data_IF_992047778198
#
_entry.id   IF_992047778198
#
_cell.length_a   1.000
_cell.length_b   1.000
_cell.length_c   1.000
_cell.angle_alpha   90.00
_cell.angle_beta   90.00
_cell.angle_gamma   90.00
#
_symmetry.space_group_name_H-M   'P 1'
#
loop_
_entity.id
_entity.type
_entity.pdbx_description
1 polymer ?
#
# COMPACT_ATOMS: atom_id res chain seq x y z
N UNK A 1 92.29 -21.71 -31.97
CA UNK A 1 91.93 -19.91 -31.47
C UNK A 1 91.21 -19.60 -32.32
N UNK A 2 90.40 -18.36 -31.64
CA UNK A 2 89.21 -17.63 -32.05
C UNK A 2 88.32 -18.30 -32.44
N UNK A 3 87.02 -18.15 -31.39
CA UNK A 3 85.73 -17.45 -31.52
C UNK A 3 85.13 -16.74 -32.13
N UNK A 4 84.94 -16.49 -33.18
CA UNK A 4 83.40 -15.26 -33.88
C UNK A 4 82.24 -16.05 -33.66
N UNK A 5 81.20 -15.29 -32.99
CA UNK A 5 79.90 -15.76 -32.87
C UNK A 5 79.12 -14.72 -33.43
N UNK A 6 78.22 -14.53 -33.74
CA UNK A 6 76.97 -15.71 -34.68
C UNK A 6 76.03 -14.96 -35.14
N UNK A 7 75.93 -14.89 -36.43
CA UNK A 7 74.31 -14.25 -37.12
C UNK A 7 73.78 -15.35 -38.04
N UNK A 8 72.64 -15.61 -37.92
CA UNK A 8 71.79 -16.60 -38.11
C UNK A 8 70.30 -15.91 -37.56
N UNK A 9 69.37 -15.68 -38.62
CA UNK A 9 67.98 -14.77 -38.26
C UNK A 9 67.02 -16.45 -38.73
N UNK A 10 65.88 -16.39 -38.05
CA UNK A 10 65.14 -17.23 -38.02
C UNK A 10 63.96 -16.90 -38.20
N UNK A 11 62.95 -16.84 -39.46
CA UNK A 11 61.76 -16.61 -39.37
C UNK A 11 60.55 -17.41 -38.92
N UNK A 12 59.82 -17.23 -37.95
CA UNK A 12 58.24 -18.29 -37.34
C UNK A 12 57.59 -17.40 -37.53
N UNK A 13 56.75 -18.21 -38.40
CA UNK A 13 55.30 -17.55 -38.70
C UNK A 13 54.18 -18.20 -37.82
N UNK A 14 53.89 -16.92 -36.84
CA UNK A 14 52.65 -17.61 -36.20
C UNK A 14 51.47 -17.58 -36.82
N UNK A 15 50.73 -18.15 -37.03
CA UNK A 15 49.31 -18.63 -37.45
C UNK A 15 48.68 -18.00 -36.08
N UNK A 16 47.61 -16.49 -35.99
CA UNK A 16 47.13 -15.95 -35.51
C UNK A 16 45.30 -16.72 -35.62
N UNK A 17 45.14 -17.64 -35.07
CA UNK A 17 43.73 -18.45 -35.15
C UNK A 17 42.31 -17.45 -34.60
N UNK A 18 41.91 -16.95 -34.64
CA UNK A 18 40.82 -15.83 -34.44
C UNK A 18 39.51 -16.70 -33.99
N UNK A 19 39.60 -16.58 -32.80
CA UNK A 19 38.56 -17.72 -32.08
C UNK A 19 37.64 -16.46 -31.71
N UNK A 20 36.03 -16.06 -32.47
CA UNK A 20 35.17 -15.58 -32.18
C UNK A 20 34.59 -15.92 -31.27
N UNK A 21 34.96 -15.10 -30.00
CA UNK A 21 34.01 -15.25 -28.80
C UNK A 21 32.54 -14.96 -29.44
N UNK A 22 31.60 -15.86 -29.23
CA UNK A 22 29.87 -15.57 -29.23
C UNK A 22 29.73 -15.08 -27.65
N UNK A 23 29.85 -14.21 -27.41
CA UNK A 23 28.95 -13.24 -26.35
C UNK A 23 27.61 -13.60 -26.13
N UNK A 24 27.91 -14.77 -25.74
CA UNK A 24 26.06 -15.13 -24.81
C UNK A 24 26.00 -14.17 -23.96
N UNK A 25 25.07 -12.65 -24.56
CA UNK A 25 23.92 -12.15 -23.80
C UNK A 25 23.07 -12.95 -22.94
N UNK A 26 23.20 -13.03 -21.44
CA UNK A 26 22.99 -12.99 -20.49
C UNK A 26 21.38 -12.36 -20.36
N UNK A 27 20.17 -12.78 -20.87
CA UNK A 27 19.23 -11.90 -20.90
C UNK A 27 19.07 -11.08 -19.51
N UNK A 28 19.40 -9.66 -19.66
CA UNK A 28 18.87 -9.36 -18.18
C UNK A 28 17.92 -9.61 -17.76
N UNK A 29 17.36 -9.57 -16.33
CA UNK A 29 16.59 -10.05 -15.84
C UNK A 29 15.75 -8.52 -15.98
N UNK A 30 14.50 -8.85 -16.54
CA UNK A 30 13.75 -7.46 -16.94
C UNK A 30 13.41 -7.03 -15.89
N UNK A 31 13.38 -5.71 -15.78
CA UNK A 31 13.44 -4.71 -14.28
C UNK A 31 11.66 -5.13 -13.62
N UNK A 32 12.00 -5.73 -12.45
CA UNK A 32 10.73 -6.00 -11.90
C UNK A 32 9.88 -4.98 -11.59
N UNK A 33 10.33 -3.35 -11.48
CA UNK A 33 9.70 -2.34 -10.99
C UNK A 33 10.16 -1.41 -12.54
N UNK A 34 9.47 -0.85 -12.44
CA UNK A 34 9.26 0.32 -13.77
C UNK A 34 8.27 1.36 -13.89
N UNK A 35 8.04 2.11 -15.23
CA UNK A 35 7.36 3.15 -14.99
C UNK A 35 7.33 3.99 -13.37
N UNK A 36 8.16 4.82 -13.02
CA UNK A 36 8.57 5.36 -11.82
C UNK A 36 7.82 6.72 -12.31
N UNK A 37 6.77 7.19 -11.25
CA UNK A 37 5.88 7.83 -11.31
C UNK A 37 5.73 8.61 -9.83
N UNK A 38 6.05 10.15 -9.33
CA UNK A 38 6.12 10.76 -8.46
C UNK A 38 4.61 11.20 -7.85
N UNK A 39 4.35 11.04 -6.89
CA UNK A 39 3.38 11.97 -6.22
C UNK A 39 3.61 12.90 -5.07
N UNK A 40 2.80 13.74 -4.85
CA UNK A 40 2.75 14.41 -3.22
C UNK A 40 1.46 13.53 -3.39
N UNK A 41 0.95 13.35 -1.55
CA UNK A 41 -0.08 12.70 -1.27
C UNK A 41 -0.61 14.28 0.08
N UNK A 42 -1.41 14.46 0.68
CA UNK A 42 -2.18 15.18 1.52
C UNK A 42 -3.25 14.37 2.16
N UNK A 43 -3.37 13.63 2.98
CA UNK A 43 -3.98 13.19 3.63
C UNK A 43 -4.59 13.38 5.03
N UNK A 44 -5.67 13.80 5.15
CA UNK A 44 -6.50 14.39 6.42
C UNK A 44 -7.99 13.76 6.81
N UNK A 45 -7.48 13.36 8.05
CA UNK A 45 -8.47 12.95 8.74
C UNK A 45 -9.38 14.04 9.78
N UNK A 46 -10.60 14.22 9.64
CA UNK A 46 -11.29 15.59 10.71
C UNK A 46 -12.06 14.61 11.52
N UNK A 47 -12.33 14.75 12.64
CA UNK A 47 -13.07 14.50 13.86
C UNK A 47 -13.69 15.38 14.54
N UNK A 48 -15.28 15.15 13.95
CA UNK A 48 -16.22 16.19 14.79
C UNK A 48 -16.77 15.86 16.05
N UNK A 49 -16.73 16.35 17.06
CA UNK A 49 -17.70 16.31 17.79
C UNK A 49 -19.03 16.63 18.13
N UNK A 50 -19.76 16.58 17.72
CA UNK A 50 -21.25 17.01 17.73
C UNK A 50 -21.80 17.22 19.20
N UNK A 51 -22.25 16.01 19.96
CA UNK A 51 -22.12 16.27 21.66
C UNK A 51 -21.73 15.19 22.54
N UNK A 52 -20.66 14.21 22.11
CA UNK A 52 -20.68 13.73 22.94
C UNK A 52 -19.25 13.70 23.80
N UNK A 53 -19.46 13.42 25.06
CA UNK A 53 -18.08 13.61 26.11
C UNK A 53 -16.83 12.62 25.84
N UNK A 54 -15.44 13.57 25.44
CA UNK A 54 -14.89 13.26 25.12
C UNK A 54 -13.24 12.50 26.04
N UNK A 55 -13.35 12.37 27.13
CA UNK A 55 -12.30 12.69 27.87
C UNK A 55 -11.05 12.36 27.49
N UNK A 56 -10.71 11.38 26.49
CA UNK A 56 -9.26 10.93 26.23
C UNK A 56 -9.52 10.54 24.62
N UNK A 57 -9.19 10.77 23.39
CA UNK A 57 -9.42 10.85 22.08
C UNK A 57 -8.06 10.08 21.63
N UNK A 58 -7.67 8.75 20.92
CA UNK A 58 -6.66 8.89 20.25
C UNK A 58 -6.90 8.72 18.56
N UNK A 59 -5.75 9.06 18.10
CA UNK A 59 -5.81 8.92 16.68
C UNK A 59 -5.04 8.14 15.69
N UNK A 60 -4.55 7.58 14.81
CA UNK A 60 -3.62 6.96 14.57
C UNK A 60 -4.21 7.09 12.62
N UNK A 61 -2.76 7.91 12.51
CA UNK A 61 -2.66 7.91 10.74
C UNK A 61 -1.70 7.08 10.78
N UNK A 62 -1.58 6.42 9.28
CA UNK A 62 -0.39 5.63 8.59
C UNK A 62 0.54 6.97 8.24
N UNK A 63 1.83 6.22 8.43
CA UNK A 63 3.15 7.31 7.84
C UNK A 63 3.77 6.35 6.98
N UNK A 64 3.75 6.59 5.53
CA UNK A 64 4.18 5.71 4.28
C UNK A 64 5.73 5.62 4.46
N UNK A 65 6.10 4.66 4.12
CA UNK A 65 7.49 4.35 4.34
C UNK A 65 8.34 3.97 2.99
N UNK A 66 9.39 3.55 3.17
CA UNK A 66 10.36 2.63 2.01
C UNK A 66 9.95 1.45 1.75
N UNK A 67 9.92 0.67 0.68
CA UNK A 67 8.78 -0.53 -0.07
C UNK A 67 9.80 -0.65 -1.46
N UNK A 68 9.62 -2.27 -1.62
CA UNK A 68 10.32 -2.54 -3.00
C UNK A 68 9.45 -1.59 -4.34
N UNK A 69 8.09 -1.24 -4.23
CA UNK A 69 7.30 -0.59 -5.37
C UNK A 69 7.25 1.08 -4.60
N UNK A 70 7.61 0.88 -3.43
CA UNK A 70 7.32 2.38 -3.12
C UNK A 70 8.50 3.66 -2.79
N UNK A 71 9.36 4.13 -3.14
CA UNK A 71 10.66 4.79 -3.14
C UNK A 71 10.62 6.21 -3.38
N UNK A 72 12.01 6.90 -2.10
CA UNK A 72 11.57 8.28 -2.07
C UNK A 72 10.63 8.61 -1.35
N UNK A 73 10.55 7.85 -0.24
CA UNK A 73 9.28 8.65 0.28
C UNK A 73 9.90 9.59 1.30
N UNK A 74 9.28 10.81 1.73
CA UNK A 74 9.44 12.06 2.46
C UNK A 74 8.24 12.61 3.07
N UNK A 75 9.06 12.54 4.08
CA UNK A 75 7.42 13.45 4.79
C UNK A 75 7.53 14.45 4.90
N UNK A 76 6.33 15.53 4.12
CA UNK A 76 6.83 16.89 4.43
C UNK A 76 6.31 17.63 5.90
N UNK A 77 4.89 16.91 5.76
CA UNK A 77 3.79 18.16 6.79
C UNK A 77 3.48 16.40 7.94
N UNK A 78 2.99 16.90 9.25
CA UNK A 78 2.53 16.45 9.85
C UNK A 78 1.93 17.44 10.73
N UNK A 79 0.33 17.25 10.84
CA UNK A 79 -0.09 18.53 11.32
C UNK A 79 -1.53 17.52 12.31
N UNK A 80 -1.96 18.20 13.52
CA UNK A 80 -1.22 19.03 14.90
C UNK A 80 0.57 17.96 15.01
N UNK A 81 1.06 18.24 15.65
CA UNK A 81 3.06 18.37 16.21
C UNK A 81 2.29 16.70 16.75
N UNK A 82 2.16 15.43 16.10
CA UNK A 82 1.88 14.07 16.36
C UNK A 82 2.38 14.01 18.27
N UNK A 83 2.02 13.61 19.12
CA UNK A 83 2.21 13.04 20.41
C UNK A 83 3.35 11.61 19.79
N UNK A 84 3.21 10.80 19.33
CA UNK A 84 4.22 10.33 18.86
C UNK A 84 4.40 9.49 16.71
N UNK A 85 5.31 9.03 16.90
CA UNK A 85 5.88 8.92 15.43
C UNK A 85 6.15 7.23 15.59
N UNK A 86 5.62 6.01 15.60
CA UNK A 86 6.61 4.76 15.56
C UNK A 86 5.95 3.98 14.19
N UNK A 87 6.45 2.55 15.27
CA UNK A 87 6.46 1.64 13.70
C UNK A 87 5.34 0.42 14.46
N UNK A 88 4.68 -0.23 13.61
CA UNK A 88 4.48 -1.54 14.62
C UNK A 88 5.20 -2.51 14.87
N UNK A 89 5.37 -3.12 15.72
CA UNK A 89 6.34 -3.91 16.35
C UNK A 89 6.52 -5.14 15.00
N UNK A 90 5.42 -6.02 14.47
CA UNK A 90 5.32 -6.99 13.72
C UNK A 90 5.77 -7.07 11.90
N UNK A 91 5.19 -5.51 11.82
CA UNK A 91 5.66 -5.55 10.13
C UNK A 91 5.93 -4.16 9.73
N UNK A 92 6.54 -3.74 10.50
CA UNK A 92 7.21 -1.79 10.53
C UNK A 92 6.13 -1.17 9.73
N UNK A 93 4.60 -0.88 10.38
CA UNK A 93 4.03 -0.43 9.68
C UNK A 93 4.48 0.97 10.27
N UNK A 94 4.40 2.33 9.39
CA UNK A 94 4.67 3.57 10.17
C UNK A 94 3.34 4.31 10.74
N UNK A 95 3.45 4.63 11.85
CA UNK A 95 2.04 5.25 12.54
C UNK A 95 2.39 6.73 13.13
N UNK A 96 1.44 7.58 12.58
CA UNK A 96 1.54 8.91 13.46
C UNK A 96 0.29 8.82 14.29
N UNK A 97 0.70 9.08 15.90
CA UNK A 97 -0.55 9.04 16.84
C UNK A 97 -0.50 10.42 17.76
N UNK A 98 -2.05 10.98 18.01
CA UNK A 98 -2.44 11.80 18.29
C UNK A 98 -2.95 11.59 20.02
N UNK A 99 -2.77 11.88 20.93
CA UNK A 99 -3.17 12.23 21.49
C UNK A 99 -4.37 13.74 22.06
N UNK A 100 -5.40 13.72 22.29
CA UNK A 100 -6.56 14.72 23.11
C UNK A 100 -7.10 14.48 24.07
N UNK A 101 -7.51 15.75 25.06
CA UNK A 101 -8.33 15.11 26.20
C UNK A 101 -9.02 16.60 26.21
N UNK A 102 -10.35 15.79 26.98
CA UNK A 102 -11.55 16.79 26.83
C UNK A 102 -12.03 17.71 25.39
N UNK A 103 -11.79 16.88 24.74
CA UNK A 103 -12.22 17.03 23.08
C UNK A 103 -13.63 17.99 23.61
N UNK A 104 -13.66 19.36 23.35
CA UNK A 104 -15.02 20.08 23.20
C UNK A 104 -16.12 19.58 22.15
N UNK A 105 -17.63 19.52 22.75
CA UNK A 105 -18.44 19.58 22.13
C UNK A 105 -18.75 20.82 21.33
N UNK A 106 -19.44 20.33 20.22
CA UNK A 106 -19.44 21.30 18.84
C UNK A 106 -18.40 21.71 18.68
N UNK A 107 -17.05 21.05 18.61
CA UNK A 107 -15.79 20.80 18.10
C UNK A 107 -15.44 20.30 16.76
N UNK A 108 -14.49 20.65 15.83
CA UNK A 108 -14.08 19.35 14.80
C UNK A 108 -12.39 19.95 14.85
N UNK A 109 -11.56 19.11 14.66
CA UNK A 109 -10.21 18.48 14.86
C UNK A 109 -9.86 17.69 13.32
N UNK A 110 -8.91 18.87 12.51
CA UNK A 110 -8.28 17.84 11.61
C UNK A 110 -6.70 17.38 12.27
N UNK A 111 -6.32 16.52 11.42
CA UNK A 111 -5.10 15.58 11.22
C UNK A 111 -4.64 15.42 10.43
N UNK A 112 -3.71 15.67 9.71
CA UNK A 112 -3.21 15.77 8.25
C UNK A 112 -1.26 14.63 8.55
N UNK A 113 -1.08 14.34 7.32
CA UNK A 113 0.29 13.61 7.02
C UNK A 113 -0.04 14.26 5.60
N UNK A 114 1.07 14.63 5.38
CA UNK A 114 1.48 15.11 3.98
C UNK A 114 2.78 14.31 3.68
N UNK A 115 3.04 13.78 2.47
CA UNK A 115 4.48 12.99 1.90
C UNK A 115 4.22 13.12 0.63
N UNK A 116 5.71 12.55 0.04
CA UNK A 116 6.07 12.95 -1.12
C UNK A 116 6.55 11.00 -1.46
N UNK A 117 6.14 10.09 -2.73
CA UNK A 117 6.68 9.10 -2.80
C UNK A 117 7.64 8.81 -4.23
N UNK A 118 7.76 8.15 -4.60
CA UNK A 118 7.38 7.04 -6.04
C UNK A 118 6.88 6.07 -6.01
N UNK A 119 6.06 5.42 -6.74
CA UNK A 119 4.95 4.83 -7.01
C UNK A 119 5.98 4.21 -8.63
N UNK A 120 6.85 2.63 -8.36
CA UNK A 120 6.87 2.01 -9.17
C UNK A 120 5.98 0.84 -9.70
N UNK A 121 5.58 0.58 -11.14
CA UNK A 121 4.80 -0.82 -11.29
C UNK A 121 6.18 -1.95 -10.90
N UNK A 122 5.07 -2.52 -10.46
CA UNK A 122 5.56 -4.21 -10.37
C UNK A 122 5.25 -4.95 -11.59
N UNK A 123 6.22 -6.16 -12.18
CA UNK A 123 5.87 -6.90 -12.72
C UNK A 123 7.18 -7.72 -13.03
N UNK A 124 6.48 -9.13 -12.27
CA UNK A 124 7.05 -10.40 -12.00
C UNK A 124 6.72 -11.52 -12.87
N UNK A 125 7.37 -11.44 -13.85
CA UNK A 125 7.55 -13.36 -14.55
C UNK A 125 7.83 -13.90 -13.60
N UNK A 126 7.48 -15.31 -13.55
CA UNK A 126 7.17 -16.68 -12.94
C UNK A 126 7.57 -17.56 -14.06
N UNK A 127 8.91 -18.07 -13.87
CA UNK A 127 9.09 -19.45 -14.22
C UNK A 127 8.87 -20.42 -13.49
N UNK A 128 7.93 -21.30 -13.51
CA UNK A 128 7.35 -22.33 -12.15
C UNK A 128 8.98 -23.33 -12.09
N UNK A 129 9.61 -23.41 -13.28
CA UNK A 129 10.67 -24.73 -13.14
C UNK A 129 11.87 -23.89 -11.81
N UNK A 130 12.15 -22.41 -11.84
CA UNK A 130 12.70 -21.70 -10.98
C UNK A 130 12.21 -21.45 -9.75
N UNK A 131 11.09 -21.63 -9.34
CA UNK A 131 10.71 -21.50 -8.07
C UNK A 131 11.46 -22.53 -6.61
N UNK A 132 12.00 -21.97 -5.91
CA UNK A 132 12.68 -22.39 -4.87
C UNK A 132 11.85 -23.04 -4.00
N UNK A 133 12.35 -23.93 -2.71
CA UNK A 133 11.70 -24.56 -1.64
C UNK A 133 11.75 -23.63 -0.86
N UNK A 134 10.23 -23.83 0.37
CA UNK A 134 10.51 -22.99 1.73
C UNK A 134 11.54 -23.78 2.58
N UNK A 135 11.81 -22.73 3.33
CA UNK A 135 12.57 -22.92 4.66
C UNK A 135 11.59 -22.77 5.63
N UNK A 136 10.64 -23.67 5.92
CA UNK A 136 10.07 -24.05 6.81
C UNK A 136 10.22 -23.12 8.20
N UNK A 137 11.68 -24.25 8.76
CA UNK A 137 12.02 -23.40 9.72
C UNK A 137 12.16 -21.83 10.08
N UNK A 138 12.38 -20.99 8.94
CA UNK A 138 12.04 -19.41 8.89
C UNK A 138 11.19 -19.13 10.02
N UNK A 139 11.63 -18.10 10.77
CA UNK A 139 10.47 -17.09 11.25
C UNK A 139 9.51 -16.76 10.71
N UNK A 140 10.62 -16.51 9.38
CA UNK A 140 8.90 -14.95 8.43
C UNK A 140 8.17 -15.73 7.85
N UNK A 141 8.79 -17.27 7.17
CA UNK A 141 7.58 -18.40 6.85
C UNK A 141 6.42 -18.44 8.06
N UNK A 142 6.97 -19.45 9.27
CA UNK A 142 5.81 -18.98 9.73
C UNK A 142 4.80 -17.77 10.17
N UNK A 143 5.53 -16.91 10.25
CA UNK A 143 4.83 -15.49 10.37
C UNK A 143 3.74 -14.76 9.44
N UNK A 144 4.29 -15.41 8.02
CA UNK A 144 2.89 -15.39 6.91
C UNK A 144 2.21 -16.36 6.51
N UNK A 145 2.56 -17.67 7.13
CA UNK A 145 1.85 -18.68 7.01
C UNK A 145 0.78 -19.21 8.26
N UNK A 146 0.72 -18.11 9.44
CA UNK A 146 -0.10 -18.22 10.65
C UNK A 146 -1.96 -18.07 9.93
N UNK A 147 -2.24 -19.05 11.13
CA UNK A 147 -3.53 -18.70 11.19
C UNK A 147 -4.31 -17.52 11.63
N UNK A 148 -4.53 -16.80 11.48
CA UNK A 148 -5.40 -15.47 11.79
C UNK A 148 -7.32 -15.09 12.22
N UNK A 149 -7.45 -15.65 12.49
CA UNK A 149 -9.16 -15.76 12.25
C UNK A 149 -9.93 -14.03 12.89
N UNK A 150 -9.00 -13.56 13.77
CA UNK A 150 -9.20 -12.10 14.34
C UNK A 150 -9.27 -11.22 13.25
N UNK A 151 -8.55 -11.79 11.83
CA UNK A 151 -8.27 -10.52 11.24
C UNK A 151 -8.83 -10.93 9.78
N UNK A 152 -9.77 -12.22 10.10
CA UNK A 152 -10.73 -12.17 8.59
C UNK A 152 -9.80 -13.65 7.62
N UNK A 153 -8.51 -14.07 8.18
CA UNK A 153 -8.29 -15.05 7.54
C UNK A 153 -8.18 -16.45 7.97
N UNK A 154 -9.45 -16.85 8.01
CA UNK A 154 -9.46 -18.69 8.80
C UNK A 154 -8.75 -19.58 7.98
N UNK A 155 -7.34 -19.30 7.61
CA UNK A 155 -6.70 -20.65 6.71
C UNK A 155 -6.82 -22.57 7.27
N UNK A 156 -7.32 -22.23 8.80
CA UNK A 156 -7.15 -23.67 9.03
C UNK A 156 -8.97 -24.47 9.67
N UNK A 157 -9.97 -23.47 9.10
CA UNK A 157 -11.21 -23.55 8.88
C UNK A 157 -11.38 -25.05 7.90
N UNK A 158 -11.53 -25.78 7.71
CA UNK A 158 -12.17 -26.87 7.36
C UNK A 158 -13.06 -27.02 5.80
N UNK A 159 -13.52 -25.40 6.23
CA UNK A 159 -14.59 -25.45 4.66
C UNK A 159 -13.06 -24.72 3.75
N UNK A 160 -12.13 -23.81 4.24
CA UNK A 160 -11.63 -23.04 3.82
C UNK A 160 -10.14 -23.91 2.80
N UNK A 161 -9.63 -25.14 4.12
CA UNK A 161 -8.79 -25.78 3.41
C UNK A 161 -9.49 -26.83 2.55
N UNK A 162 -10.27 -27.25 2.97
CA UNK A 162 -11.02 -28.39 1.58
C UNK A 162 -11.50 -27.51 0.26
N UNK A 163 -11.85 -26.45 0.22
CA UNK A 163 -12.14 -25.42 -0.81
C UNK A 163 -10.51 -25.74 -1.78
N UNK A 164 -9.65 -24.81 -0.62
CA UNK A 164 -8.52 -24.64 -1.64
C UNK A 164 -7.73 -25.98 -1.85
N UNK A 165 -7.65 -26.99 -1.34
CA UNK A 165 -7.00 -28.37 -1.85
C UNK A 165 -8.02 -28.81 -2.82
N UNK A 166 -9.45 -28.77 -3.29
CA UNK A 166 -10.24 -29.10 -4.28
C UNK A 166 -9.96 -28.20 -5.63
N UNK A 167 -9.60 -26.78 -5.37
CA UNK A 167 -9.43 -25.79 -6.77
C UNK A 167 -7.76 -26.36 -6.78
N UNK A 168 -6.79 -26.79 -5.99
CA UNK A 168 -5.45 -26.84 -6.44
C UNK A 168 -4.95 -28.32 -6.72
N UNK A 169 -6.06 -28.88 -6.30
CA UNK A 169 -5.92 -30.28 -6.95
C UNK A 169 -4.74 -31.11 -6.67
N UNK A 170 -3.86 -31.86 -7.41
CA UNK A 170 -2.65 -32.79 -7.42
C UNK A 170 -1.71 -31.58 -7.46
N UNK A 171 -1.43 -30.27 -7.89
CA UNK A 171 -0.41 -29.20 -8.08
C UNK A 171 0.24 -29.07 -7.10
N UNK A 172 1.62 -29.32 -6.77
CA UNK A 172 2.60 -29.26 -5.72
C UNK A 172 3.45 -27.86 -6.15
N UNK A 173 3.64 -27.51 -7.16
CA UNK A 173 4.14 -26.23 -7.17
C UNK A 173 3.39 -24.59 -6.63
N UNK A 174 4.15 -24.47 -6.15
CA UNK A 174 3.67 -23.33 -4.53
C UNK A 174 3.27 -22.11 -5.60
N UNK A 175 3.85 -21.63 -7.05
CA UNK A 175 3.08 -20.25 -8.07
C UNK A 175 1.53 -20.94 -8.58
N UNK A 176 1.94 -22.38 -9.15
CA UNK A 176 0.60 -23.09 -9.95
C UNK A 176 -0.61 -22.84 -8.66
N UNK A 177 -0.02 -23.28 -7.58
CA UNK A 177 -1.21 -23.61 -6.56
C UNK A 177 -1.70 -21.74 -6.07
N UNK A 178 -0.88 -21.16 -6.09
CA UNK A 178 -1.39 -19.53 -5.80
C UNK A 178 -2.17 -19.36 -7.49
N UNK A 179 -1.96 -19.66 -8.20
CA UNK A 179 -2.41 -19.17 -9.74
C UNK A 179 -3.93 -19.46 -9.55
N UNK A 180 -3.87 -21.02 -9.34
CA UNK A 180 -5.54 -21.28 -9.72
C UNK A 180 -6.81 -20.91 -8.70
N UNK A 181 -5.87 -20.80 -7.49
CA UNK A 181 -6.33 -20.10 -6.30
C UNK A 181 -6.58 -18.83 -6.65
N UNK A 182 -6.06 -18.17 -6.81
CA UNK A 182 -6.37 -16.29 -8.02
C UNK A 182 -7.68 -16.34 -8.62
N UNK A 183 -7.33 -17.16 -9.81
CA UNK A 183 -8.12 -17.34 -10.70
C UNK A 183 -9.55 -17.51 -10.44
N UNK A 184 -9.74 -18.95 -9.62
CA UNK A 184 -10.68 -19.33 -9.18
C UNK A 184 -11.64 -17.94 -8.89
N UNK A 185 -10.81 -17.58 -7.52
CA UNK A 185 -11.53 -16.25 -6.88
C UNK A 185 -11.63 -15.05 -7.69
N UNK A 186 -11.18 -14.73 -8.78
CA UNK A 186 -11.23 -13.56 -9.82
C UNK A 186 -12.87 -14.49 -10.41
N UNK A 187 -13.17 -15.77 -10.73
CA UNK A 187 -14.29 -15.79 -11.67
C UNK A 187 -15.64 -16.37 -10.50
N UNK A 188 -15.24 -16.41 -9.16
CA UNK A 188 -16.49 -17.03 -8.88
C UNK A 188 -16.95 -16.22 -7.58
N UNK A 189 -15.78 -14.74 -6.87
CA UNK A 189 -16.45 -14.03 -6.39
C UNK A 189 -16.98 -12.85 -7.04
N UNK A 190 -18.44 -12.61 -6.29
CA UNK A 190 -18.43 -11.24 -7.19
C UNK A 190 -18.59 -10.08 -6.34
N UNK A 191 -18.07 -8.64 -6.71
CA UNK A 191 -17.81 -7.55 -5.98
C UNK A 191 -19.01 -6.98 -5.33
N UNK A 192 -19.05 -6.80 -4.12
CA UNK A 192 -20.00 -6.18 -3.42
C UNK A 192 -19.58 -5.41 -1.86
N UNK A 193 -19.90 -3.98 -2.27
CA UNK A 193 -19.17 -3.59 -1.52
C UNK A 193 -20.59 -2.47 -0.77
N UNK A 194 -20.53 -2.03 1.20
CA UNK A 194 -19.15 -2.75 1.64
C UNK A 194 -19.47 -3.82 2.32
N UNK A 195 -18.99 -4.97 2.12
CA UNK A 195 -18.38 -6.73 2.81
C UNK A 195 -18.08 -6.88 4.31
N UNK A 196 -19.37 -6.87 5.28
CA UNK A 196 -18.62 -7.02 6.30
C UNK A 196 -18.76 -8.47 6.69
N UNK A 197 -18.49 -9.43 6.24
CA UNK A 197 -17.90 -10.81 6.20
C UNK A 197 -16.76 -11.28 6.39
N UNK A 198 -16.02 -12.13 6.75
CA UNK A 198 -14.98 -12.75 6.65
C UNK A 198 -14.72 -13.50 5.53
N UNK A 199 -13.33 -14.29 5.39
CA UNK A 199 -13.10 -15.04 4.31
C UNK A 199 -13.61 -16.00 3.98
N UNK A 200 -14.23 -16.96 4.95
CA UNK A 200 -15.04 -17.87 4.78
C UNK A 200 -16.42 -17.47 4.42
N UNK A 201 -16.95 -16.62 4.61
CA UNK A 201 -18.37 -16.23 4.78
C UNK A 201 -17.99 -15.57 2.70
N UNK A 202 -17.15 -15.25 2.59
CA UNK A 202 -16.91 -14.70 1.12
C UNK A 202 -16.90 -15.87 0.31
N UNK A 203 -16.63 -16.72 0.92
CA UNK A 203 -16.34 -18.24 0.05
C UNK A 203 -17.65 -18.64 0.36
N UNK A 204 -18.38 -18.63 1.05
CA UNK A 204 -19.77 -19.58 1.18
C UNK A 204 -20.69 -18.78 -0.02
N UNK A 205 -20.80 -17.12 0.24
CA UNK A 205 -21.83 -16.02 -0.17
C UNK A 205 -21.40 -15.97 -1.54
N UNK A 206 -19.63 -16.30 -2.11
CA UNK A 206 -19.40 -16.17 -3.58
C UNK A 206 -19.09 -14.29 -3.19
N UNK A 207 -19.58 -13.46 -2.85
CA UNK A 207 -18.99 -12.06 -2.53
C UNK A 207 -18.30 -11.76 -1.75
N UNK A 208 -17.89 -10.40 -2.08
CA UNK A 208 -16.45 -9.34 -1.33
C UNK A 208 -16.12 -8.53 -1.63
N UNK A 209 -15.74 -7.65 -0.83
CA UNK A 209 -15.00 -6.17 -1.37
C UNK A 209 -13.45 -6.42 -1.42
N UNK A 210 -12.75 -5.39 -1.84
CA UNK A 210 -11.56 -6.02 -1.98
C UNK A 210 -10.52 -6.13 -1.09
N UNK A 211 -10.95 -5.85 0.35
CA UNK A 211 -10.75 -7.16 1.78
C UNK A 211 -11.33 -7.99 1.53
N UNK A 212 -12.16 -8.43 1.22
CA UNK A 212 -12.71 -10.05 1.75
C UNK A 212 -12.07 -10.88 0.30
N UNK A 213 -11.67 -10.28 -1.12
CA UNK A 213 -10.91 -10.91 -1.94
C UNK A 213 -9.31 -11.26 -1.42
N UNK A 214 -9.08 -10.20 -0.89
CA UNK A 214 -7.61 -10.16 0.07
C UNK A 214 -7.56 -11.08 0.67
N UNK A 215 -8.67 -11.18 1.44
CA UNK A 215 -8.60 -12.05 2.86
C UNK A 215 -8.58 -13.61 2.62
N UNK A 216 -9.41 -13.88 1.56
CA UNK A 216 -9.97 -15.14 0.99
C UNK A 216 -8.29 -15.93 -0.03
N UNK A 217 -8.02 -15.15 -0.69
CA UNK A 217 -6.26 -15.54 -1.20
C UNK A 217 -5.71 -15.75 -0.61
N UNK A 218 -5.22 -15.00 0.97
CA UNK A 218 -4.73 -15.29 1.97
C UNK A 218 -4.51 -16.33 2.23
N UNK A 219 -6.25 -16.52 2.75
CA UNK A 219 -5.86 -18.02 3.95
C UNK A 219 -5.94 -18.90 3.19
N UNK A 220 -6.62 -18.95 1.47
CA UNK A 220 -6.69 -20.13 0.94
C UNK A 220 -5.16 -20.68 0.71
N UNK A 221 -3.92 -19.24 0.36
CA UNK A 221 -2.68 -19.71 0.49
C UNK A 221 -2.23 -20.18 1.08
N UNK A 222 -2.28 -19.48 2.40
CA UNK A 222 -1.73 -19.69 3.95
C UNK A 222 -2.07 -21.35 4.01
N UNK A 223 -3.58 -22.09 3.64
CA UNK A 223 -4.04 -23.05 3.92
C UNK A 223 -2.81 -24.26 3.22
N UNK A 224 -2.24 -23.22 1.89
CA UNK A 224 -1.29 -24.71 1.08
C UNK A 224 -0.23 -24.54 1.46
N UNK A 225 0.66 -23.84 2.61
CA UNK A 225 1.46 -23.68 2.76
C UNK A 225 2.19 -22.80 1.72
N UNK A 226 1.53 -21.99 1.62
CA UNK A 226 1.91 -20.37 0.63
C UNK A 226 1.89 -19.16 1.36
N UNK A 227 3.15 -18.71 2.29
CA UNK A 227 3.06 -17.22 2.38
C UNK A 227 2.40 -16.01 1.87
N UNK A 228 1.33 -15.56 2.78
CA UNK A 228 0.76 -14.40 1.72
C UNK A 228 0.27 -13.49 3.11
N UNK A 229 0.17 -12.36 2.53
CA UNK A 229 -0.36 -10.77 3.20
C UNK A 229 -1.29 -10.03 2.68
N UNK A 230 -1.56 -9.18 3.05
CA UNK A 230 -2.39 -7.97 2.35
C UNK A 230 -1.27 -6.64 2.32
N UNK A 231 -1.95 -5.72 1.31
CA UNK A 231 -0.88 -4.75 1.16
C UNK A 231 -2.10 -3.78 1.07
N UNK A 232 -2.45 -2.91 2.36
CA UNK A 232 -3.71 -2.10 2.29
C UNK A 232 -2.83 -0.65 2.19
N UNK A 233 -3.73 0.15 1.68
CA UNK A 233 -3.25 1.66 1.02
C UNK A 233 -4.52 2.49 0.12
N UNK A 234 -4.06 3.35 -0.18
CA UNK A 234 -4.80 4.28 -1.47
C UNK A 234 -4.45 4.06 -2.77
N UNK A 235 -5.88 3.78 -3.62
CA UNK A 235 -5.25 3.98 -5.03
C UNK A 235 -5.78 5.16 -5.11
N UNK A 236 -5.02 5.84 -6.34
CA UNK A 236 -5.78 7.21 -7.56
C UNK A 236 -5.81 6.83 -8.53
N UNK A 237 -6.25 7.64 -9.24
CA UNK A 237 -6.16 8.22 -11.07
C UNK A 237 -6.14 9.45 -11.37
N UNK A 238 -5.29 9.71 -12.24
CA UNK A 238 -5.79 11.12 -13.16
C UNK A 238 -7.47 11.06 -13.32
N UNK A 239 -7.93 12.32 -13.20
CA UNK A 239 -6.35 13.32 -13.49
C UNK A 239 -5.84 14.12 -12.31
N UNK A 240 -4.97 14.92 -12.38
CA UNK A 240 -4.22 15.02 -11.31
C UNK A 240 -4.41 16.65 -11.64
N UNK A 241 -3.99 17.94 -10.50
CA UNK A 241 -4.72 17.39 -9.19
C UNK A 241 -5.68 17.04 -8.68
N UNK A 242 -6.24 15.63 -8.12
CA UNK A 242 -7.17 15.08 -7.49
C UNK A 242 -7.63 15.27 -5.99
N UNK A 243 -9.06 15.70 -5.82
CA UNK A 243 -9.26 15.13 -4.37
C UNK A 243 -10.23 13.63 -4.07
N UNK A 244 -10.24 13.16 -2.94
CA UNK A 244 -11.29 12.31 -2.56
C UNK A 244 -11.19 12.55 -1.24
N UNK A 245 -12.99 11.58 -1.18
CA UNK A 245 -12.92 11.54 0.62
C UNK A 245 -13.78 10.29 0.68
N UNK A 246 -14.20 10.19 1.89
CA UNK A 246 -15.04 8.80 1.77
C UNK A 246 -16.54 9.56 2.22
N UNK A 247 -16.94 11.43 2.26
CA UNK A 247 -18.28 11.60 2.07
C UNK A 247 -18.19 11.79 0.46
N UNK A 248 -17.38 11.58 -0.34
CA UNK A 248 -17.76 11.81 -1.57
C UNK A 248 -18.92 10.77 -2.11
N UNK A 249 -19.60 11.10 -3.53
CA UNK A 249 -19.76 10.22 -4.46
C UNK A 249 -19.05 9.88 -5.35
N UNK A 250 -19.41 8.61 -6.23
CA UNK A 250 -18.51 8.50 -7.43
C UNK A 250 -18.23 10.05 -8.39
N UNK A 251 -19.05 11.00 -8.36
CA UNK A 251 -19.07 12.47 -9.09
C UNK A 251 -18.57 13.59 -8.83
N UNK A 252 -18.57 13.70 -7.22
CA UNK A 252 -17.95 15.09 -6.41
C UNK A 252 -17.76 15.03 -5.24
N UNK A 253 -16.26 15.21 -4.40
CA UNK A 253 -15.01 14.62 -4.61
C UNK A 253 -15.60 12.88 -5.21
N UNK A 254 -14.70 12.24 -5.95
CA UNK A 254 -14.84 10.66 -5.96
C UNK A 254 -14.78 10.43 -4.52
N UNK A 255 -16.16 9.47 -4.31
CA UNK A 255 -16.18 8.89 -3.24
C UNK A 255 -15.47 7.37 -3.44
N UNK A 256 -14.56 7.17 -2.31
CA UNK A 256 -13.44 5.82 -2.12
C UNK A 256 -12.17 5.71 -2.93
N UNK A 257 -11.32 5.32 -2.14
CA UNK A 257 -9.54 5.10 -2.69
C UNK A 257 -9.23 4.40 -1.50
N UNK A 258 -9.39 3.70 -0.57
CA UNK A 258 -8.90 2.70 0.29
C UNK A 258 -9.05 1.62 -0.67
N UNK A 259 -8.13 0.98 -0.99
CA UNK A 259 -7.88 -0.65 -1.62
C UNK A 259 -6.75 -1.27 -0.73
N UNK A 260 -7.28 -2.61 -1.41
CA UNK A 260 -5.83 -3.93 -0.46
C UNK A 260 -6.34 -5.10 -1.98
N UNK A 261 -4.99 -5.38 -2.03
CA UNK A 261 -4.52 -6.64 -2.41
C UNK A 261 -3.52 -7.02 -1.96
N UNK A 262 -3.35 -8.54 -2.17
CA UNK A 262 -2.69 -9.71 -1.63
C UNK A 262 -1.51 -10.02 -2.33
N UNK A 263 0.15 -9.93 -1.84
CA UNK A 263 1.04 -10.40 -2.11
C UNK A 263 1.33 -12.27 -1.38
N UNK A 264 1.93 -12.49 -2.15
CA UNK A 264 2.19 -13.77 -1.67
C UNK A 264 3.56 -14.54 -1.93
N UNK A 265 4.28 -14.86 -1.18
CA UNK A 265 6.07 -15.13 -1.26
C UNK A 265 6.54 -15.88 -1.96
N UNK A 266 7.03 -16.39 -3.08
CA UNK A 266 8.22 -17.16 -3.56
C UNK A 266 9.33 -17.31 -3.79
N UNK A 267 10.23 -18.46 -3.30
CA UNK A 267 11.38 -18.51 -2.85
C UNK A 267 12.50 -18.50 -4.34
N UNK A 268 13.10 -17.28 -4.17
CA UNK A 268 13.90 -17.37 -5.99
C UNK A 268 13.39 -15.87 -6.62
N UNK A 269 11.97 -15.36 -5.83
CA UNK A 269 11.39 -14.31 -6.66
C UNK A 269 11.00 -13.18 -5.38
N UNK A 270 10.76 -13.54 -4.36
CA UNK A 270 10.14 -12.28 -3.53
C UNK A 270 8.72 -12.07 -3.35
N UNK A 271 8.00 -11.19 -2.93
CA UNK A 271 6.99 -11.17 -2.13
C UNK A 271 5.84 -10.47 -4.07
N UNK A 272 5.31 -11.47 -4.33
CA UNK A 272 4.68 -11.57 -5.75
C UNK A 272 2.82 -10.92 -5.45
N UNK A 273 2.69 -9.77 -6.18
CA UNK A 273 1.07 -9.12 -6.13
C UNK A 273 0.42 -10.12 -6.64
N UNK A 274 -1.05 -10.15 -6.22
CA UNK A 274 -2.36 -10.74 -6.79
C UNK A 274 -3.39 -9.93 -6.04
N UNK A 275 -3.90 -9.26 -7.04
CA UNK A 275 -5.06 -8.57 -6.90
C UNK A 275 -6.39 -8.91 -7.66
N UNK A 276 -7.03 -10.03 -7.04
CA UNK A 276 -8.40 -10.97 -7.60
C UNK A 276 -9.64 -9.60 -7.84
N UNK A 277 -9.27 -8.46 -7.14
CA UNK A 277 -10.40 -7.87 -7.26
C UNK A 277 -10.41 -6.67 -8.55
N UNK A 278 -9.23 -6.35 -8.47
CA UNK A 278 -9.18 -5.49 -9.94
C UNK A 278 -8.98 -6.58 -11.54
N UNK A 279 -8.15 -7.90 -10.88
CA UNK A 279 -8.37 -9.20 -12.10
C UNK A 279 -9.98 -9.40 -12.30
N UNK A 280 -11.15 -9.41 -11.36
CA UNK A 280 -12.14 -9.80 -11.66
C UNK A 280 -12.70 -8.52 -12.86
N UNK A 281 -12.57 -7.26 -12.09
CA UNK A 281 -13.31 -5.94 -12.13
C UNK A 281 -12.66 -6.09 -13.76
N UNK A 282 -11.71 -6.17 -14.38
CA UNK A 282 -11.29 -5.74 -15.47
C UNK A 282 -11.62 -6.83 -16.35
N UNK A 283 -11.91 -7.96 -16.05
CA UNK A 283 -12.52 -8.97 -17.06
C UNK A 283 -11.12 -9.71 -17.71
N UNK A 284 -9.94 -9.48 -17.02
CA UNK A 284 -8.84 -10.28 -17.64
C UNK A 284 -7.73 -10.11 -16.17
N UNK A 285 -7.89 -11.49 -15.60
CA UNK A 285 -7.40 -11.98 -14.32
C UNK A 285 -5.75 -11.43 -14.47
N UNK A 286 -5.58 -12.34 -15.44
CA UNK A 286 -3.75 -12.59 -15.44
C UNK A 286 -2.84 -11.28 -15.66
N UNK A 287 -3.78 -10.32 -16.10
CA UNK A 287 -3.13 -8.78 -16.21
C UNK A 287 -2.93 -8.33 -14.54
N UNK A 288 -3.59 -9.02 -13.26
CA UNK A 288 -3.39 -8.69 -12.02
C UNK A 288 -2.65 -9.54 -10.83
N UNK A 289 -2.25 -10.80 -11.70
CA UNK A 289 -1.27 -11.83 -11.15
C UNK A 289 0.27 -11.62 -11.33
N UNK A 290 0.86 -10.94 -10.56
CA UNK A 290 2.30 -10.54 -10.46
C UNK A 290 2.27 -9.61 -10.69
N UNK A 291 1.70 -8.67 -11.08
CA UNK A 291 1.38 -7.31 -11.83
C UNK A 291 0.77 -6.20 -11.11
N UNK A 292 1.40 -4.74 -10.89
CA UNK A 292 0.96 -3.77 -10.43
C UNK A 292 0.76 -2.87 -11.32
N UNK A 293 -0.59 -2.29 -11.86
CA UNK A 293 -0.55 -1.10 -13.09
C UNK A 293 -1.09 0.05 -12.58
N UNK A 294 -2.05 0.57 -11.34
CA UNK A 294 -2.68 1.29 -10.90
C UNK A 294 -1.92 2.33 -9.60
N UNK A 295 -1.41 3.48 -10.00
CA UNK A 295 -0.48 3.99 -8.54
C UNK A 295 -1.46 3.93 -7.55
N UNK A 296 -0.51 3.44 -6.24
CA UNK A 296 -0.95 3.52 -4.91
C UNK A 296 -0.33 3.37 -4.20
N UNK A 297 -0.48 4.07 -2.90
CA UNK A 297 0.52 4.55 -1.63
C UNK A 297 0.21 3.19 -1.33
N UNK A 298 1.71 2.57 -0.47
CA UNK A 298 1.10 1.29 0.58
C UNK A 298 1.33 2.64 1.87
N UNK A 299 0.44 2.11 2.56
CA UNK A 299 0.07 2.41 4.37
C UNK A 299 0.30 1.59 4.86
N UNK A 300 0.06 0.38 4.58
CA UNK A 300 0.31 -0.68 5.51
C UNK A 300 0.59 -2.60 5.15
N UNK A 301 1.83 -3.19 5.37
CA UNK A 301 1.43 -4.32 5.23
C UNK A 301 1.14 -5.68 6.11
N UNK A 302 0.22 -6.54 6.16
CA UNK A 302 0.12 -7.60 7.14
C UNK A 302 -1.10 -7.25 7.75
N UNK A 303 -1.40 -8.14 8.36
CA UNK A 303 -2.81 -8.26 9.04
C UNK A 303 -2.50 -8.29 10.99
N UNK A 304 -3.57 -7.34 11.31
CA UNK A 304 -3.48 -6.83 12.85
C UNK A 304 -2.76 -6.15 12.92
N UNK A 305 -2.57 -4.93 12.41
CA UNK A 305 -1.96 -3.74 12.51
C UNK A 305 -1.86 -3.48 14.22
N UNK A 306 -0.57 -3.62 14.56
CA UNK A 306 -0.81 -3.44 16.40
C UNK A 306 -0.70 -1.34 15.95
N UNK A 307 -1.61 -0.91 17.25
CA UNK A 307 -1.15 0.70 17.09
C UNK A 307 -0.69 0.77 18.41
N UNK A 308 -0.03 1.54 18.14
CA UNK A 308 0.73 2.43 19.19
C UNK A 308 1.09 3.60 19.50
N UNK A 309 0.77 4.02 21.00
CA UNK A 309 0.66 3.18 22.24
C UNK A 309 -0.62 2.44 21.77
N UNK A 310 -0.76 1.25 22.66
CA UNK A 310 -2.30 0.51 22.23
C UNK A 310 -3.30 1.21 22.89
N UNK A 311 -4.66 1.26 22.28
CA UNK A 311 -5.82 1.45 22.77
C UNK A 311 -7.10 1.00 23.91
N UNK A 312 -5.90 0.30 24.87
CA UNK A 312 -6.07 -0.44 26.04
C UNK A 312 -5.70 -1.90 26.05
N UNK A 313 -6.06 -3.03 26.07
CA UNK A 313 -5.61 -4.21 25.75
C UNK A 313 -4.94 -3.80 24.45
N UNK A 314 -4.28 -4.69 24.08
CA UNK A 314 -3.18 -5.27 22.81
C UNK A 314 -4.33 -5.00 21.59
N UNK A 315 -4.85 -4.08 21.30
CA UNK A 315 -5.99 -3.71 20.27
C UNK A 315 -4.98 -3.69 18.84
N UNK A 316 -5.62 -4.63 17.71
CA UNK A 316 -5.29 -4.52 16.60
C UNK A 316 -6.10 -4.02 15.36
N UNK A 317 -5.38 -3.57 14.50
CA UNK A 317 -6.36 -3.03 13.54
C UNK A 317 -6.29 -4.22 12.00
N UNK A 318 -6.82 -4.85 11.20
CA UNK A 318 -6.75 -6.07 10.84
C UNK A 318 -6.25 -5.51 9.65
N UNK A 319 -6.70 -3.99 8.90
CA UNK A 319 -6.12 -3.40 7.79
C UNK A 319 -5.91 -1.60 8.44
N UNK A 320 -4.96 -1.36 7.72
CA UNK A 320 -4.73 0.11 7.95
C UNK A 320 -4.51 1.10 6.78
N UNK A 321 -5.85 0.81 6.17
CA UNK A 321 -5.66 2.50 4.66
C UNK A 321 -5.70 3.40 5.19
N UNK A 322 -6.32 4.14 6.42
CA UNK A 322 -6.71 5.41 6.20
C UNK A 322 -6.46 5.92 7.68
N UNK A 323 -7.00 5.65 8.67
CA UNK A 323 -6.71 6.24 10.05
C UNK A 323 -7.57 5.14 10.93
N UNK A 324 -7.53 5.01 12.62
CA UNK A 324 -8.05 4.86 13.28
C UNK A 324 -8.34 5.93 14.51
N UNK A 325 -9.11 5.36 15.25
CA UNK A 325 -9.16 6.17 16.53
C UNK A 325 -9.89 5.51 17.52
N UNK A 326 -10.16 6.00 19.02
CA UNK A 326 -10.50 5.41 19.80
C UNK A 326 -11.13 6.64 21.14
N UNK A 327 -12.19 6.56 21.69
CA UNK A 327 -12.36 7.55 22.32
C UNK A 327 -13.03 6.73 24.05
N UNK A 328 -12.48 7.77 24.90
CA UNK A 328 -13.47 7.54 26.31
C UNK A 328 -14.05 8.81 26.79
N UNK A 329 -14.85 8.24 27.60
CA UNK A 329 -16.74 9.12 27.74
C UNK A 329 -17.84 8.57 27.17
N UNK A 330 -18.85 9.45 27.43
CA UNK A 330 -20.17 9.47 27.21
C UNK A 330 -20.15 9.82 25.82
N UNK A 331 -20.51 8.40 25.12
CA UNK A 331 -20.82 8.88 23.57
C UNK A 331 -22.22 9.17 23.12
N UNK A 332 -22.60 10.17 22.49
CA UNK A 332 -23.70 10.76 22.20
C UNK A 332 -23.95 10.71 20.36
N UNK A 333 -23.20 11.79 20.37
CA UNK A 333 -23.30 12.38 19.00
C UNK A 333 -21.55 12.58 18.35
N UNK A 334 -21.24 12.01 17.06
CA UNK A 334 -19.80 12.70 16.66
C UNK A 334 -19.54 12.40 15.48
N UNK A 335 -18.88 12.45 14.40
CA UNK A 335 -18.98 11.81 13.23
C UNK A 335 -17.63 12.18 12.94
N UNK A 336 -16.86 11.18 12.04
CA UNK A 336 -15.27 10.97 11.39
C UNK A 336 -15.46 11.02 9.83
N UNK A 337 -14.45 11.37 9.14
CA UNK A 337 -13.82 11.10 7.93
C UNK A 337 -12.78 11.48 7.98
N UNK A 338 -12.39 11.31 6.35
CA UNK A 338 -11.28 11.31 5.87
C UNK A 338 -10.71 12.26 4.15
N UNK A 339 -10.63 13.22 3.98
CA UNK A 339 -10.03 13.35 2.55
C UNK A 339 -8.44 13.49 2.16
N UNK A 340 -8.16 12.64 0.77
CA UNK A 340 -6.92 13.34 0.54
C UNK A 340 -6.61 13.72 -0.68
N UNK A 341 -5.66 14.44 -0.66
CA UNK A 341 -5.51 15.47 -2.30
C UNK A 341 -4.36 14.69 -2.72
N UNK A 342 -4.30 14.28 -4.24
CA UNK A 342 -3.05 13.58 -4.93
C UNK A 342 -2.81 14.90 -5.77
N UNK A 343 -1.32 15.29 -6.07
CA UNK A 343 -0.61 15.89 -7.37
C UNK A 343 0.78 14.78 -7.52
N UNK A 344 0.57 14.49 -9.28
CA UNK A 344 2.03 14.40 -10.29
C UNK A 344 2.97 15.12 -9.89
N UNK A 345 3.69 14.88 -9.06
CA UNK A 345 4.95 15.75 -8.90
C UNK A 345 6.40 15.24 -10.02
N UNK A 346 6.94 16.49 -10.44
CA UNK A 346 8.32 15.83 -11.69
C UNK A 346 9.13 15.27 -10.56
N UNK A 347 9.85 13.69 -10.96
CA UNK A 347 11.02 13.72 -10.86
C UNK A 347 11.83 14.42 -9.71
N UNK A 348 12.77 14.99 -9.35
CA UNK A 348 13.99 15.85 -8.73
C UNK A 348 14.86 15.38 -9.38
N UNK A 349 15.16 15.87 -10.68
CA UNK A 349 16.49 15.79 -11.22
C UNK A 349 17.63 15.37 -9.69
N UNK A 350 17.74 14.74 -8.96
CA UNK A 350 18.77 14.47 -7.93
C UNK A 350 19.88 13.49 -8.66
N UNK A 351 21.17 14.77 -9.04
CA UNK A 351 22.27 14.65 -9.84
C UNK A 351 22.55 13.20 -8.96
N UNK A 352 23.23 11.76 -9.44
CA UNK A 352 24.22 10.70 -9.33
C UNK A 352 25.16 11.11 -8.99
N UNK A 353 25.13 12.34 -7.73
CA UNK A 353 26.97 12.31 -6.94
C UNK A 353 27.32 10.96 -6.65
N UNK A 354 28.21 10.45 -7.72
CA UNK A 354 29.73 9.38 -7.65
C UNK A 354 29.58 9.53 -5.94
N UNK A 355 29.55 8.54 -5.22
CA UNK A 355 30.27 8.34 -4.24
C UNK A 355 32.03 8.07 -4.52
N UNK A 356 32.65 9.34 -4.09
CA UNK A 356 34.57 8.81 -3.40
C UNK A 356 33.88 9.39 -1.88
N UNK A 357 34.95 8.12 -1.39
CA UNK A 357 35.33 8.14 -0.08
C UNK A 357 36.34 9.00 0.22
N UNK A 358 36.35 9.94 1.55
CA UNK A 358 37.43 10.38 2.35
C UNK A 358 36.86 10.77 3.81
N UNK A 359 37.09 10.13 4.55
CA UNK A 359 37.34 10.55 5.90
C UNK A 359 36.39 11.39 7.14
N UNK A 360 35.77 10.80 7.69
CA UNK A 360 36.11 11.42 9.32
C UNK A 360 36.64 13.03 9.42
N UNK A 361 36.47 13.95 10.17
CA UNK A 361 36.71 14.43 11.47
C UNK A 361 35.45 15.50 12.25
N UNK A 362 35.59 15.14 13.70
CA UNK A 362 34.81 15.74 14.87
C UNK A 362 34.93 17.57 14.39
N UNK A 363 33.48 17.89 14.37
CA UNK A 363 33.72 19.02 15.56
C UNK A 363 32.80 20.27 15.72
N UNK A 364 32.13 20.57 17.12
CA UNK A 364 30.92 21.51 17.83
C UNK A 364 30.84 22.43 17.56
N UNK A 365 29.44 22.79 17.51
CA UNK A 365 29.31 24.12 18.22
C UNK A 365 29.39 25.41 17.80
N UNK A 366 29.13 26.63 17.21
CA UNK A 366 28.57 28.03 17.88
C UNK A 366 27.39 28.47 17.33
N UNK A 367 27.02 28.84 17.88
CA UNK A 367 26.02 30.26 17.69
C UNK A 367 25.99 31.16 17.11
N UNK A 368 24.63 31.69 16.59
CA UNK A 368 24.57 32.93 15.94
C UNK A 368 23.28 33.88 15.18
N UNK A 369 22.49 34.71 16.60
CA UNK A 369 21.61 35.42 15.94
C UNK A 369 22.03 36.31 15.11
N UNK A 370 21.25 36.68 14.12
CA UNK A 370 21.07 37.85 13.62
C UNK A 370 19.43 38.28 13.22
N UNK A 371 19.33 39.60 13.60
CA UNK A 371 17.44 40.00 13.40
C UNK A 371 17.65 40.96 12.11
N UNK A 372 16.48 41.55 11.83
CA UNK A 372 15.72 42.79 11.19
C UNK A 372 15.55 42.12 9.71
N UNK A 373 15.07 42.81 8.82
CA UNK A 373 13.49 43.51 9.08
C UNK A 373 12.23 44.04 7.71
N UNK A 374 11.34 43.74 8.28
CA UNK A 374 9.99 44.01 7.28
C UNK A 374 10.15 44.53 5.78
N UNK A 375 9.54 44.64 4.84
CA UNK A 375 9.08 45.48 3.86
C UNK A 375 7.09 44.67 4.05
N UNK A 376 6.05 45.73 4.37
CA UNK A 376 5.05 45.93 3.62
C UNK A 376 4.93 46.26 1.80
N UNK A 377 3.80 45.71 1.77
CA UNK A 377 3.29 46.52 0.28
C UNK A 377 1.83 45.50 0.21
N UNK A 378 0.94 46.30 0.19
CA UNK A 378 -0.61 45.91 -0.16
C UNK A 378 -1.02 46.80 -1.52
N UNK A 379 -1.08 45.54 -2.63
CA UNK A 379 -2.08 46.41 -3.12
C UNK A 379 -3.73 45.39 -4.30
N UNK A 380 -4.20 45.93 -3.26
CA UNK A 380 -5.97 45.52 -4.23
C UNK A 380 -5.74 45.51 -5.76
N UNK A 381 -6.37 44.86 -6.63
CA UNK A 381 -7.34 45.31 -7.78
C UNK A 381 -8.22 44.20 -8.40
N UNK A 382 -9.50 44.01 -8.09
CA UNK A 382 -10.62 43.21 -8.62
C UNK A 382 -11.05 43.37 -10.33
N UNK A 383 -11.37 41.88 -10.30
CA UNK A 383 -12.41 41.95 -11.11
C UNK A 383 -12.60 41.72 -12.77
N UNK A 384 -12.76 41.08 -13.48
CA UNK A 384 -13.97 40.87 -14.88
C UNK A 384 -13.98 39.76 -15.21
N UNK A 385 -15.39 39.36 -14.86
CA UNK A 385 -16.23 38.27 -15.68
C UNK A 385 -16.17 37.91 -17.15
N UNK A 386 -16.19 36.41 -17.43
CA UNK A 386 -16.85 35.72 -19.30
C UNK A 386 -17.83 34.72 -18.67
N UNK A 387 -18.46 34.46 -18.99
CA UNK A 387 -20.17 33.98 -19.45
C UNK A 387 -19.75 33.26 -20.65
N UNK A 388 -20.20 31.42 -20.78
CA UNK A 388 -20.95 31.10 -21.77
C UNK A 388 -20.25 29.64 -22.68
N UNK A 389 -20.61 29.11 -22.01
CA UNK A 389 -21.63 27.90 -23.08
C UNK A 389 -21.88 26.44 -21.98
N UNK A 390 -23.16 26.27 -22.27
CA UNK A 390 -23.71 25.35 -21.57
C UNK A 390 -24.49 24.65 -22.63
N UNK A 391 -25.04 22.92 -22.84
CA UNK A 391 -25.67 22.12 -23.90
C UNK A 391 -24.50 21.00 -23.80
N UNK A 392 -25.24 19.58 -23.44
CA UNK A 392 -26.38 19.27 -22.80
C UNK A 392 -26.47 17.71 -23.20
N UNK A 393 -26.85 16.71 -22.24
CA UNK A 393 -27.82 15.53 -22.95
C UNK A 393 -28.47 15.08 -21.10
N UNK A 394 -29.62 14.91 -21.58
CA UNK A 394 -30.55 14.39 -20.80
C UNK A 394 -30.30 12.76 -19.83
N UNK A 395 -31.10 13.03 -18.43
CA UNK A 395 -31.30 12.05 -18.00
C UNK A 395 -32.64 10.92 -18.30
N UNK A 396 -32.54 9.62 -17.92
CA UNK A 396 -33.85 8.99 -17.99
C UNK A 396 -33.97 8.78 -16.27
N UNK A 397 -35.38 9.28 -15.86
CA UNK A 397 -35.88 8.82 -14.46
C UNK A 397 -36.60 7.44 -14.51
N UNK A 398 -36.41 6.78 -13.85
CA UNK A 398 -37.26 5.81 -13.03
C UNK A 398 -37.09 5.57 -11.65
N UNK A 399 -38.53 6.04 -10.86
CA UNK A 399 -38.67 5.81 -9.44
C UNK A 399 -38.19 4.63 -8.79
N UNK A 400 -37.56 4.90 -7.40
CA UNK A 400 -38.75 4.39 -6.07
C UNK A 400 -37.06 4.55 -4.68
N UNK A 401 -37.45 5.45 -4.56
CA UNK A 401 -36.49 6.39 -3.27
C UNK A 401 -36.91 5.86 -1.97
N UNK A 402 -36.94 4.86 -1.40
CA UNK A 402 -36.74 4.83 0.07
C UNK A 402 -35.21 5.04 0.88
N UNK A 403 -35.05 6.33 1.73
CA UNK A 403 -33.44 6.24 2.66
C UNK A 403 -32.82 5.20 2.90
N UNK A 404 -32.09 4.85 1.93
CA UNK A 404 -31.55 3.60 2.57
C UNK A 404 -29.91 4.61 3.50
N UNK A 405 -30.21 3.93 4.58
CA UNK A 405 -28.95 4.68 6.06
C UNK A 405 -28.07 4.19 5.17
N UNK A 406 -27.00 4.85 4.81
CA UNK A 406 -25.92 4.05 4.30
C UNK A 406 -24.85 4.27 5.63
N UNK A 407 -24.54 3.14 6.07
CA UNK A 407 -24.26 2.58 7.42
C UNK A 407 -22.32 2.56 6.79
N UNK A 408 -22.07 3.47 7.10
CA UNK A 408 -20.52 3.70 7.02
C UNK A 408 -19.63 3.14 8.12
N UNK A 409 -19.08 1.77 7.84
CA UNK A 409 -18.80 0.89 8.75
C UNK A 409 -17.43 1.59 9.51
N UNK A 410 -17.32 2.23 10.10
CA UNK A 410 -16.32 2.44 11.13
C UNK A 410 -16.30 1.33 12.12
N UNK A 411 -15.21 0.50 12.62
CA UNK A 411 -14.88 -0.76 13.12
C UNK A 411 -15.47 -0.73 14.98
N UNK A 412 -16.99 -1.73 14.66
CA UNK A 412 -17.75 -1.73 15.74
C UNK A 412 -17.45 -2.55 17.38
N UNK A 413 -17.29 -1.60 18.02
CA UNK A 413 -17.11 -2.01 19.40
C UNK A 413 -17.96 -2.98 19.90
N UNK A 414 -17.47 -4.25 20.41
CA UNK A 414 -18.59 -4.91 21.33
C UNK A 414 -18.37 -4.14 22.87
N UNK A 415 -19.64 -4.01 23.61
CA UNK A 415 -20.20 -3.41 24.84
C UNK A 415 -19.75 -4.40 25.98
N UNK A 416 -18.89 -3.97 26.83
CA UNK A 416 -18.67 -4.56 28.36
C UNK A 416 -18.92 -3.49 29.01
N UNK A 417 -20.57 -3.49 29.47
CA UNK A 417 -21.18 -3.09 30.79
C UNK A 417 -19.96 -3.90 32.12
N UNK A 418 -19.32 -2.92 32.65
CA UNK A 418 -19.35 -2.25 33.93
C UNK A 418 -18.48 -1.46 34.46
#
# INVERSE_FOLDING_TARGET
MMHLRKGVAVFSFVMVALILAASFTIPSKAETFSNPQRFRIRSTVTIVNINSTMDRFQVYLPVPREWASQRNVSIERIEPTPTMISTDPVYGNGIAYFLLTNVPKHSSWNFTVQYTFTFYETHIQVDPAKVGEYNISDPEYAKYTRHRPADDVESDDPIIQNAAKDIVGAETNPYLKAKRIYEWIAANIEYQYPSPWSAKEAYLRRSGDCGKYTALFCAMCISQGIPARPVAGIVFSPPYPGTCSNRGGFSNPPGYGGHVYAEFYLPGYGWIPADASYGHGSGDPERYLGNTWNPFVINSKGYGIEMIPSAGEKYTVSLFQHYAWWFWGEDASYDSYYTYTVEEIAASKTAVEKSSASSVISSRTVFGTTSTSSNVASSTNTLVWKIGYAIGILMVLGAFATPIIVLVFVIRRLRRKK
#
